data_IF_140054678873
#
_entry.id   IF_140054678873
#
_cell.length_a   1.000
_cell.length_b   1.000
_cell.length_c   1.000
_cell.angle_alpha   90.00
_cell.angle_beta   90.00
_cell.angle_gamma   90.00
#
_symmetry.space_group_name_H-M   'P 1'
#
loop_
_entity.id
_entity.type
_entity.pdbx_description
1 polymer ?
#
# COMPACT_ATOMS: atom_id res chain seq x y z
N UNK A 1 -15.80 -33.93 -72.10
CA UNK A 1 -14.96 -33.03 -71.01
C UNK A 1 -16.00 -32.01 -70.02
N UNK A 2 -15.19 -32.93 -69.06
CA UNK A 2 -15.83 -32.65 -67.36
C UNK A 2 -15.19 -31.37 -66.49
N UNK A 3 -15.75 -30.40 -66.42
CA UNK A 3 -15.11 -29.31 -65.88
C UNK A 3 -15.82 -29.55 -64.00
N UNK A 4 -14.92 -30.05 -63.44
CA UNK A 4 -15.38 -30.00 -61.96
C UNK A 4 -14.68 -28.53 -61.39
N UNK A 5 -16.08 -27.80 -60.69
CA UNK A 5 -15.99 -26.58 -60.10
C UNK A 5 -15.41 -27.10 -58.44
N UNK A 6 -14.39 -26.72 -57.69
CA UNK A 6 -14.31 -27.01 -56.40
C UNK A 6 -14.55 -25.76 -56.10
N UNK A 7 -15.82 -25.92 -55.43
CA UNK A 7 -15.80 -24.79 -54.59
C UNK A 7 -15.29 -24.66 -53.27
N UNK A 8 -14.71 -23.32 -52.79
CA UNK A 8 -13.68 -22.98 -51.78
C UNK A 8 -14.56 -22.35 -50.89
N UNK A 9 -14.86 -23.15 -49.28
CA UNK A 9 -15.80 -22.43 -48.78
C UNK A 9 -14.98 -21.81 -47.57
N UNK A 10 -14.88 -20.58 -47.81
CA UNK A 10 -14.58 -19.82 -46.52
C UNK A 10 -15.04 -19.67 -45.61
N UNK A 11 -14.31 -20.54 -44.37
CA UNK A 11 -14.99 -20.32 -43.28
C UNK A 11 -14.93 -19.20 -42.34
N UNK A 12 -15.27 -18.18 -42.22
CA UNK A 12 -15.47 -16.84 -41.82
C UNK A 12 -15.01 -17.15 -40.19
N UNK A 13 -13.92 -17.74 -39.37
CA UNK A 13 -14.49 -17.49 -38.04
C UNK A 13 -14.49 -16.01 -37.40
N UNK A 14 -15.21 -15.80 -37.22
CA UNK A 14 -15.47 -14.63 -36.51
C UNK A 14 -14.91 -15.11 -35.06
N UNK A 15 -13.78 -14.47 -34.23
CA UNK A 15 -13.13 -14.08 -33.50
C UNK A 15 -13.82 -12.75 -32.50
N UNK A 16 -15.02 -13.85 -31.84
CA UNK A 16 -15.58 -12.91 -30.77
C UNK A 16 -14.76 -12.40 -29.62
N UNK A 17 -13.87 -11.55 -29.45
CA UNK A 17 -13.24 -10.63 -28.58
C UNK A 17 -13.89 -10.48 -27.32
N UNK A 18 -14.79 -11.85 -26.70
CA UNK A 18 -15.22 -10.93 -25.36
C UNK A 18 -14.55 -10.14 -24.67
N UNK A 19 -15.32 -8.51 -24.93
CA UNK A 19 -14.86 -7.27 -24.04
C UNK A 19 -15.49 -7.86 -22.59
N UNK A 20 -14.56 -7.81 -22.06
CA UNK A 20 -14.96 -8.18 -20.76
C UNK A 20 -14.56 -6.82 -19.82
N UNK A 21 -15.83 -6.29 -19.59
CA UNK A 21 -16.32 -5.07 -19.02
C UNK A 21 -15.46 -5.01 -17.45
N UNK A 22 -15.07 -4.76 -17.29
CA UNK A 22 -14.50 -4.79 -15.46
C UNK A 22 -15.88 -4.22 -14.64
N UNK A 23 -16.52 -5.14 -13.67
CA UNK A 23 -17.76 -4.79 -13.44
C UNK A 23 -17.55 -4.49 -11.94
N UNK A 24 -17.86 -3.03 -11.14
CA UNK A 24 -17.46 -2.86 -10.06
C UNK A 24 -18.85 -3.09 -9.04
N UNK A 25 -19.30 -3.35 -8.05
CA UNK A 25 -20.05 -3.10 -7.08
C UNK A 25 -19.62 -1.82 -5.97
N UNK A 26 -20.99 -1.15 -5.39
CA UNK A 26 -20.82 -0.55 -4.17
C UNK A 26 -21.80 -0.35 -3.89
N UNK A 27 -21.39 0.09 -2.58
CA UNK A 27 -22.53 0.06 -1.31
C UNK A 27 -22.19 1.36 -0.61
N UNK A 28 -23.23 1.63 0.54
CA UNK A 28 -23.01 3.00 1.26
C UNK A 28 -24.40 3.25 1.83
N UNK A 29 -24.84 3.52 3.10
CA UNK A 29 -26.03 4.31 3.47
C UNK A 29 -26.65 5.32 3.00
N UNK A 30 -25.57 6.08 2.33
CA UNK A 30 -26.30 7.63 1.57
C UNK A 30 -25.55 7.36 -0.57
N UNK A 31 -26.36 7.63 -1.17
CA UNK A 31 -25.71 7.60 -2.85
C UNK A 31 -26.39 8.99 -3.15
N UNK A 32 -25.69 9.75 -3.88
CA UNK A 32 -25.72 10.63 -4.52
C UNK A 32 -25.02 10.92 -6.04
N UNK A 33 -25.99 10.66 -7.05
CA UNK A 33 -25.20 10.60 -8.07
C UNK A 33 -25.91 11.79 -9.58
N UNK A 34 -24.63 12.32 -10.33
CA UNK A 34 -24.88 12.73 -11.66
C UNK A 34 -24.41 11.98 -12.58
N UNK A 35 -25.39 11.93 -13.67
CA UNK A 35 -25.14 11.65 -15.01
C UNK A 35 -25.05 11.97 -16.03
N UNK A 36 -25.09 13.72 -15.75
CA UNK A 36 -24.92 14.30 -16.78
C UNK A 36 -23.78 14.19 -17.41
N UNK A 37 -23.69 13.88 -18.94
CA UNK A 37 -22.60 14.18 -20.12
C UNK A 37 -21.20 15.25 -19.35
N UNK A 38 -19.83 14.58 -19.19
CA UNK A 38 -19.19 15.38 -19.11
C UNK A 38 -18.53 15.75 -17.38
N UNK A 39 -19.79 15.46 -16.63
CA UNK A 39 -20.42 15.69 -14.85
C UNK A 39 -20.56 14.47 -14.01
N UNK A 40 -19.96 13.28 -14.59
CA UNK A 40 -20.46 12.05 -14.20
C UNK A 40 -19.37 11.81 -12.56
N UNK A 41 -20.67 11.69 -11.58
CA UNK A 41 -19.93 11.64 -10.33
C UNK A 41 -21.08 11.12 -9.55
N UNK A 42 -20.39 9.79 -8.61
CA UNK A 42 -21.25 9.17 -7.68
C UNK A 42 -20.77 9.63 -6.49
N UNK A 43 -21.06 9.86 -5.47
CA UNK A 43 -20.53 10.24 -4.22
C UNK A 43 -21.40 9.01 -3.23
N UNK A 44 -21.14 8.54 -2.68
CA UNK A 44 -21.10 7.15 -1.28
C UNK A 44 -20.77 8.13 0.22
N UNK A 45 -21.52 7.67 0.92
CA UNK A 45 -21.27 8.22 2.20
C UNK A 45 -22.17 6.77 3.66
N UNK A 46 -21.18 7.34 4.69
CA UNK A 46 -21.62 6.06 5.44
C UNK A 46 -21.27 4.43 5.38
N UNK A 47 -20.12 3.76 5.55
CA UNK A 47 -19.91 2.63 5.46
C UNK A 47 -19.36 2.21 3.87
N UNK A 48 -19.05 3.54 3.26
CA UNK A 48 -18.60 3.58 1.49
C UNK A 48 -17.69 2.28 1.29
N UNK A 49 -18.29 1.50 0.11
CA UNK A 49 -17.51 0.39 -0.07
C UNK A 49 -17.35 0.53 -1.96
N UNK A 50 -16.45 0.15 -2.56
CA UNK A 50 -16.44 -0.19 -3.85
C UNK A 50 -15.39 -1.40 -3.96
N UNK A 51 -16.21 -2.62 -4.54
CA UNK A 51 -15.54 -4.30 -4.81
C UNK A 51 -15.42 -4.21 -6.54
N UNK A 52 -14.68 -4.83 -7.15
CA UNK A 52 -14.36 -5.38 -7.93
C UNK A 52 -14.03 -6.55 -7.87
N UNK A 53 -13.42 -7.72 -8.56
CA UNK A 53 -12.95 -8.90 -8.92
C UNK A 53 -11.84 -8.90 -7.76
N UNK A 54 -11.22 -8.05 -7.66
CA UNK A 54 -9.76 -8.38 -6.83
C UNK A 54 -9.24 -7.28 -6.39
N UNK A 55 -10.21 -5.80 -6.44
CA UNK A 55 -9.99 -5.03 -5.37
C UNK A 55 -10.84 -4.44 -4.39
N UNK A 56 -10.85 -4.49 -3.26
CA UNK A 56 -11.61 -3.87 -2.45
C UNK A 56 -11.58 -2.67 -1.77
N UNK A 57 -12.35 -1.63 -1.71
CA UNK A 57 -11.34 -0.41 -0.89
C UNK A 57 -12.85 0.05 0.05
N UNK A 58 -12.94 0.02 1.21
CA UNK A 58 -13.54 0.85 2.22
C UNK A 58 -13.03 2.55 3.01
N UNK A 59 -14.09 3.16 3.27
CA UNK A 59 -13.77 4.21 3.79
C UNK A 59 -15.41 5.15 4.16
N UNK A 60 -15.14 5.88 5.02
CA UNK A 60 -15.96 6.77 5.50
C UNK A 60 -16.97 7.61 4.34
N UNK A 61 -16.50 8.04 3.01
CA UNK A 61 -16.80 8.77 2.06
C UNK A 61 -15.91 8.05 0.54
N UNK A 62 -16.98 7.54 -0.57
CA UNK A 62 -16.03 7.47 -1.52
C UNK A 62 -16.80 8.00 -2.62
N UNK A 63 -16.17 9.26 -3.35
CA UNK A 63 -16.20 9.93 -4.67
C UNK A 63 -16.12 9.10 -6.09
N UNK A 64 -16.97 8.67 -6.66
CA UNK A 64 -16.20 7.99 -8.10
C UNK A 64 -16.66 9.09 -9.19
N UNK A 65 -15.74 9.63 -9.87
CA UNK A 65 -15.85 10.71 -10.93
C UNK A 65 -14.72 10.46 -12.05
N UNK A 66 -15.36 11.20 -12.96
CA UNK A 66 -14.27 11.57 -14.23
C UNK A 66 -15.07 10.14 -15.49
N UNK A 67 -14.42 10.65 -16.60
CA UNK A 67 -15.08 9.80 -18.05
C UNK A 67 -14.98 8.41 -17.83
N UNK A 68 -16.24 7.40 -17.70
CA UNK A 68 -16.27 6.27 -17.55
C UNK A 68 -15.93 5.74 -16.03
N UNK A 69 -16.23 6.71 -15.18
CA UNK A 69 -16.01 6.75 -13.44
C UNK A 69 -14.29 5.68 -13.48
N UNK A 70 -13.45 6.99 -13.60
CA UNK A 70 -12.13 6.59 -14.13
C UNK A 70 -11.71 6.47 -12.78
N UNK A 71 -12.03 7.72 -11.89
CA UNK A 71 -11.46 7.58 -10.45
C UNK A 71 -12.27 7.75 -9.99
N UNK A 72 -11.42 7.11 -8.58
CA UNK A 72 -12.02 7.17 -6.94
C UNK A 72 -10.87 7.60 -6.11
N UNK A 73 -12.11 8.83 -4.99
CA UNK A 73 -11.52 9.53 -4.37
C UNK A 73 -12.18 8.73 -2.56
N UNK A 74 -11.15 8.25 -1.97
CA UNK A 74 -11.93 7.96 -0.68
C UNK A 74 -11.17 9.11 0.45
N UNK A 75 -12.30 9.17 1.61
CA UNK A 75 -11.61 9.81 2.77
C UNK A 75 -12.12 9.10 3.81
N UNK A 76 -11.56 9.28 5.14
CA UNK A 76 -11.69 8.94 6.19
C UNK A 76 -12.16 6.98 6.59
N UNK A 77 -10.83 6.92 7.56
CA UNK A 77 -10.65 5.23 7.55
C UNK A 77 -10.85 4.28 6.64
N UNK A 78 -9.76 4.91 5.35
CA UNK A 78 -9.66 3.74 4.28
C UNK A 78 -8.78 2.90 4.51
N UNK A 79 -9.60 1.75 3.59
CA UNK A 79 -8.60 0.51 3.49
C UNK A 79 -9.12 -0.11 2.17
N UNK A 80 -8.12 -0.08 1.87
CA UNK A 80 -7.63 -1.10 0.66
C UNK A 80 -7.38 -2.21 0.50
N UNK A 81 -7.94 -3.36 -0.26
CA UNK A 81 -7.25 -4.70 -0.24
C UNK A 81 -7.31 -5.30 -2.00
N UNK A 82 -6.24 -5.69 -2.02
CA UNK A 82 -6.12 -6.02 -3.62
C UNK A 82 -5.96 -7.95 -2.89
N UNK A 83 -6.80 -8.81 -4.04
CA UNK A 83 -6.58 -9.80 -3.39
C UNK A 83 -5.77 -10.78 -3.92
N UNK A 84 -5.66 -10.10 -4.91
CA UNK A 84 -4.49 -11.06 -6.47
C UNK A 84 -3.09 -10.89 -5.77
N UNK A 85 -2.52 -9.36 -5.47
CA UNK A 85 -1.35 -9.18 -4.62
C UNK A 85 -1.05 -9.08 -3.72
N UNK A 86 -2.37 -9.74 -2.87
CA UNK A 86 -2.16 -9.57 -1.47
C UNK A 86 -1.49 -8.64 -0.98
N UNK A 87 -2.56 -7.24 -1.32
CA UNK A 87 -1.76 -5.96 -0.91
C UNK A 87 -2.53 -5.67 0.29
N UNK A 88 -2.54 -4.98 1.32
CA UNK A 88 -3.69 -4.42 2.34
C UNK A 88 -2.77 -3.18 2.63
N UNK A 89 -3.30 -2.20 2.42
CA UNK A 89 -3.32 -0.61 2.48
C UNK A 89 -4.22 0.07 3.33
N UNK A 90 -3.63 0.82 4.33
CA UNK A 90 -4.80 1.76 5.14
C UNK A 90 -4.35 3.03 5.21
N UNK A 91 -4.80 4.18 5.03
CA UNK A 91 -4.76 6.10 5.09
C UNK A 91 -6.09 6.52 5.28
N UNK A 92 -5.96 7.77 5.45
CA UNK A 92 -6.78 9.19 5.92
C UNK A 92 -7.25 9.26 4.31
N UNK A 93 -6.23 9.27 3.25
CA UNK A 93 -7.24 9.72 2.07
C UNK A 93 -6.45 8.95 1.17
N UNK A 94 -7.21 8.38 -0.20
CA UNK A 94 -6.84 7.71 -1.05
C UNK A 94 -7.22 7.72 -2.48
N UNK A 95 -6.81 8.25 -3.56
CA UNK A 95 -6.64 8.47 -4.50
C UNK A 95 -6.61 7.03 -5.69
N UNK A 96 -7.65 6.67 -6.56
CA UNK A 96 -6.98 5.69 -7.21
C UNK A 96 -7.64 6.21 -8.29
N UNK A 97 -7.15 5.64 -9.92
CA UNK A 97 -6.91 5.90 -10.86
C UNK A 97 -7.16 4.54 -11.57
N UNK A 98 -7.88 3.91 -11.58
CA UNK A 98 -8.84 2.10 -12.35
C UNK A 98 -8.01 2.14 -13.93
N UNK A 99 -8.04 2.87 -14.77
CA UNK A 99 -7.47 2.57 -15.76
C UNK A 99 -6.35 2.04 -15.56
N UNK A 100 -5.47 2.99 -14.82
CA UNK A 100 -3.81 2.52 -15.06
C UNK A 100 -3.48 2.15 -13.70
N UNK A 101 -4.46 1.77 -12.64
CA UNK A 101 -3.93 1.06 -11.58
C UNK A 101 -2.96 1.72 -10.70
N UNK A 102 -3.49 2.70 -10.51
CA UNK A 102 -2.67 3.91 -9.93
C UNK A 102 -3.33 4.19 -8.36
N UNK A 103 -2.64 3.96 -7.48
CA UNK A 103 -3.44 4.42 -5.87
C UNK A 103 -2.28 5.50 -5.45
N UNK A 104 -2.66 6.41 -5.02
CA UNK A 104 -1.94 7.46 -4.01
C UNK A 104 -2.63 7.24 -2.65
N UNK A 105 -2.11 6.98 -1.61
CA UNK A 105 -2.41 6.71 -0.31
C UNK A 105 -1.42 7.92 0.25
N UNK A 106 -2.07 8.55 1.54
CA UNK A 106 -1.55 9.70 2.44
C UNK A 106 -2.55 9.96 3.39
N UNK A 107 -1.89 10.52 4.48
CA UNK A 107 -1.99 10.58 6.04
C UNK A 107 -2.04 9.11 6.35
N UNK A 108 -1.27 8.95 7.37
CA UNK A 108 -0.55 7.72 8.13
C UNK A 108 -0.78 6.53 7.10
N UNK A 109 -0.01 6.74 6.36
CA UNK A 109 -0.51 5.77 5.11
C UNK A 109 0.51 4.38 5.61
N UNK A 110 0.02 3.14 5.60
CA UNK A 110 0.69 1.78 5.76
C UNK A 110 0.46 1.10 4.37
N UNK A 111 0.97 0.26 4.27
CA UNK A 111 1.10 -0.97 3.17
C UNK A 111 1.57 -2.15 3.72
N UNK A 112 0.87 -3.64 3.59
CA UNK A 112 1.35 -5.02 3.91
C UNK A 112 1.25 -5.41 2.41
N UNK A 113 2.79 -6.00 2.09
CA UNK A 113 3.03 -6.38 0.68
C UNK A 113 3.12 -8.49 1.56
N UNK A 114 2.11 -9.03 1.28
CA UNK A 114 2.45 -10.66 1.73
C UNK A 114 3.40 -11.10 1.28
N UNK A 115 2.96 -11.35 0.04
CA UNK A 115 3.88 -12.06 -1.43
C UNK A 115 5.31 -11.74 -0.54
N UNK A 116 5.80 -10.55 -0.46
CA UNK A 116 6.90 -10.49 -0.19
C UNK A 116 7.72 -10.32 1.36
N UNK A 117 6.40 -10.28 2.10
CA UNK A 117 6.79 -10.30 3.43
C UNK A 117 7.16 -8.72 3.89
N UNK A 118 6.75 -7.50 3.52
CA UNK A 118 7.17 -6.45 3.60
C UNK A 118 6.22 -5.89 4.04
N UNK A 119 6.51 -4.43 5.00
CA UNK A 119 5.41 -3.97 5.52
C UNK A 119 6.64 -2.59 5.35
N UNK A 120 5.27 -1.03 4.94
CA UNK A 120 5.61 0.21 4.37
C UNK A 120 5.09 0.95 5.47
N UNK A 121 5.29 1.79 5.78
CA UNK A 121 4.61 2.85 6.45
C UNK A 121 5.37 4.32 6.04
N UNK A 122 4.40 5.31 5.79
CA UNK A 122 5.00 6.71 5.26
C UNK A 122 4.14 7.92 5.57
N UNK A 123 4.05 8.98 5.10
CA UNK A 123 2.83 10.15 4.99
C UNK A 123 2.33 9.91 4.03
N UNK A 124 3.31 9.94 2.59
CA UNK A 124 2.59 9.71 1.46
C UNK A 124 3.42 8.20 0.61
N UNK A 125 1.97 7.33 0.24
CA UNK A 125 2.25 6.35 -0.77
C UNK A 125 2.22 6.25 -1.82
N UNK A 126 2.51 6.19 -2.84
CA UNK A 126 2.25 5.93 -4.62
C UNK A 126 2.81 5.14 -4.99
N UNK A 127 1.57 3.73 -5.13
CA UNK A 127 1.77 2.35 -6.29
C UNK A 127 1.29 2.60 -7.61
N UNK A 128 2.20 2.48 -8.44
CA UNK A 128 2.20 2.45 -9.51
C UNK A 128 2.04 0.62 -10.28
N UNK A 129 1.07 0.59 -10.32
CA UNK A 129 1.00 -1.12 -10.80
C UNK A 129 1.50 -1.73 -11.87
N UNK A 130 1.12 -0.86 -13.21
CA UNK A 130 2.22 -1.34 -14.47
C UNK A 130 3.25 -1.02 -14.57
N UNK A 131 4.06 -0.60 -13.67
CA UNK A 131 5.50 -0.19 -13.49
C UNK A 131 6.13 -1.06 -12.24
N UNK A 132 5.18 -1.67 -11.36
CA UNK A 132 5.71 -2.30 -10.49
C UNK A 132 6.62 -1.88 -8.78
N UNK A 133 6.36 -0.53 -9.17
CA UNK A 133 7.05 0.83 -8.21
C UNK A 133 6.08 0.89 -7.00
N UNK A 134 6.47 1.43 -6.14
CA UNK A 134 6.09 1.73 -5.01
C UNK A 134 6.45 3.08 -4.31
N UNK A 135 6.25 4.01 -4.28
CA UNK A 135 7.17 5.32 -4.06
C UNK A 135 6.35 6.10 -2.51
N UNK A 136 7.36 5.64 -1.66
CA UNK A 136 7.34 6.38 -0.34
C UNK A 136 7.88 7.67 0.21
N UNK A 137 7.25 8.56 0.63
CA UNK A 137 7.67 10.24 0.56
C UNK A 137 7.11 10.35 2.14
N UNK A 138 8.13 11.60 2.65
CA UNK A 138 7.79 11.63 3.93
C UNK A 138 7.79 10.61 5.36
N UNK A 139 8.99 10.84 5.38
CA UNK A 139 9.65 9.51 7.31
C UNK A 139 8.65 8.27 6.69
N UNK A 140 9.04 7.82 5.65
CA UNK A 140 9.35 6.09 5.04
C UNK A 140 9.74 5.14 5.57
N UNK A 141 9.03 4.17 6.31
CA UNK A 141 9.56 3.43 7.03
C UNK A 141 9.43 1.84 6.74
N UNK A 142 10.30 0.96 6.69
CA UNK A 142 10.49 -0.42 5.84
C UNK A 142 10.78 -1.11 6.95
N UNK A 143 9.91 -2.51 7.04
CA UNK A 143 10.42 -3.53 7.65
C UNK A 143 10.06 -4.75 7.25
N UNK A 144 11.00 -5.71 7.17
CA UNK A 144 11.24 -6.93 6.54
C UNK A 144 11.79 -7.84 7.76
N UNK A 145 11.55 -9.48 8.05
CA UNK A 145 11.97 -10.40 8.85
C UNK A 145 13.37 -9.37 9.34
N UNK A 146 14.33 -9.60 8.91
CA UNK A 146 15.65 -9.00 9.59
C UNK A 146 16.27 -7.46 9.10
N UNK A 147 15.31 -6.89 8.14
CA UNK A 147 15.58 -5.23 7.98
C UNK A 147 14.63 -4.98 8.61
N UNK A 148 15.27 -3.32 8.81
CA UNK A 148 14.93 -2.35 8.94
C UNK A 148 14.99 -0.99 8.08
N UNK A 149 14.09 0.04 7.74
CA UNK A 149 14.81 0.72 6.94
C UNK A 149 14.10 1.96 7.35
N UNK A 150 14.59 3.40 7.04
CA UNK A 150 14.08 4.58 7.83
C UNK A 150 14.85 5.67 6.18
N UNK A 151 13.86 6.33 5.63
CA UNK A 151 14.20 7.31 4.47
C UNK A 151 12.96 8.63 4.42
N UNK A 152 13.84 9.61 3.87
CA UNK A 152 12.64 10.65 3.61
C UNK A 152 11.94 10.33 2.07
N UNK A 153 12.96 9.86 1.65
CA UNK A 153 11.85 9.45 0.43
C UNK A 153 13.09 7.74 0.04
N UNK A 154 11.93 6.87 -0.39
CA UNK A 154 11.87 5.34 -0.92
C UNK A 154 11.37 4.76 -1.88
N UNK A 155 12.09 4.32 -3.02
CA UNK A 155 11.73 3.41 -4.00
C UNK A 155 11.60 2.41 -3.80
N UNK A 156 10.62 1.53 -3.98
CA UNK A 156 10.51 -0.02 -4.07
C UNK A 156 10.14 -0.93 -5.27
N UNK A 157 10.87 -1.28 -6.02
CA UNK A 157 10.63 -2.17 -7.15
C UNK A 157 10.54 -3.68 -6.98
N UNK A 158 8.93 -3.86 -6.82
CA UNK A 158 7.83 -5.49 -6.75
C UNK A 158 8.76 -6.18 -6.95
N UNK A 159 8.46 -6.20 -8.45
CA UNK A 159 9.40 -7.45 -9.78
C UNK A 159 10.64 -7.50 -9.73
N UNK A 160 11.44 -6.78 -9.33
CA UNK A 160 12.85 -7.40 -9.48
C UNK A 160 13.58 -7.23 -7.54
N UNK A 161 12.36 -7.06 -6.64
CA UNK A 161 12.46 -6.90 -5.56
C UNK A 161 13.55 -5.97 -4.63
N UNK A 162 13.69 -4.97 -5.30
CA UNK A 162 15.25 -3.69 -4.76
C UNK A 162 14.22 -2.45 -3.89
N UNK A 163 15.10 -1.97 -2.91
CA UNK A 163 14.83 -0.71 -2.31
C UNK A 163 15.87 0.44 -2.92
N UNK A 164 15.34 1.67 -2.89
CA UNK A 164 16.19 2.48 -3.23
C UNK A 164 15.78 3.70 -1.86
N UNK A 165 16.96 4.06 -1.02
CA UNK A 165 16.61 5.23 0.14
C UNK A 165 17.61 6.53 -0.12
N UNK A 166 16.70 7.19 0.11
CA UNK A 166 17.50 9.09 0.17
C UNK A 166 16.82 9.73 1.09
N UNK A 167 17.47 11.06 1.09
CA UNK A 167 17.08 11.85 2.21
C UNK A 167 17.65 11.13 3.58
N UNK A 168 18.60 11.09 4.01
CA UNK A 168 19.24 10.60 5.59
C UNK A 168 18.59 9.40 5.79
N UNK A 169 19.15 8.01 5.00
CA UNK A 169 18.68 7.10 5.12
C UNK A 169 19.46 6.39 6.08
N UNK A 170 18.74 5.27 6.90
CA UNK A 170 19.18 4.56 8.03
C UNK A 170 18.63 3.21 7.43
N UNK A 171 19.72 2.45 7.31
CA UNK A 171 19.52 0.75 7.21
C UNK A 171 20.21 -0.27 8.45
N UNK A 172 19.54 -0.91 8.56
CA UNK A 172 19.53 -1.64 10.23
C UNK A 172 19.14 -3.28 9.33
N UNK A 173 20.38 -3.95 9.35
CA UNK A 173 20.20 -5.37 8.85
C UNK A 173 20.78 -6.60 9.29
N UNK A 174 19.91 -7.09 10.21
CA UNK A 174 20.28 -7.81 11.55
C UNK A 174 20.83 -7.35 12.56
N UNK A 175 22.08 -7.06 13.06
CA UNK A 175 22.15 -6.52 14.09
C UNK A 175 23.37 -4.99 13.59
N UNK A 176 23.30 -5.06 12.12
CA UNK A 176 24.06 -4.06 11.35
C UNK A 176 23.27 -2.62 11.27
N UNK A 177 24.37 -1.78 11.37
CA UNK A 177 23.69 -0.36 10.75
C UNK A 177 24.12 0.35 9.99
N UNK A 178 23.80 0.79 9.02
CA UNK A 178 24.45 1.29 6.98
C UNK A 178 23.84 2.76 7.40
N UNK A 179 24.71 3.86 7.22
CA UNK A 179 24.41 5.04 6.51
C UNK A 179 24.98 5.87 5.34
N UNK A 180 24.12 6.37 4.75
CA UNK A 180 24.51 6.68 3.46
C UNK A 180 23.72 8.75 2.97
N UNK A 181 24.86 8.79 1.74
CA UNK A 181 23.61 9.48 1.21
C UNK A 181 22.14 8.85 0.30
N UNK A 182 22.53 7.96 -0.22
CA UNK A 182 21.83 7.21 -0.62
C UNK A 182 22.49 5.18 -0.55
N UNK A 183 21.23 4.35 -0.46
CA UNK A 183 21.76 3.07 -0.17
C UNK A 183 20.38 2.59 -0.75
N UNK A 184 20.65 1.59 -1.51
CA UNK A 184 20.72 0.59 -2.25
C UNK A 184 20.47 -1.23 -1.55
N UNK A 185 19.35 -1.75 -2.03
CA UNK A 185 19.56 -3.20 -1.35
C UNK A 185 18.68 -3.82 -2.44
N UNK A 186 19.03 -4.68 -2.50
CA UNK A 186 18.55 -6.18 -3.27
C UNK A 186 17.87 -6.93 -2.41
N UNK A 187 16.69 -7.45 -2.48
CA UNK A 187 16.40 -7.77 -0.93
C UNK A 187 15.97 -9.76 -0.90
N UNK A 188 16.51 -9.86 -2.66
CA UNK A 188 16.86 -11.39 -2.49
C UNK A 188 18.25 -11.76 -2.50
N UNK A 189 18.91 -11.09 -2.94
CA UNK A 189 20.45 -11.36 -2.90
C UNK A 189 20.97 -10.25 -1.94
N UNK A 190 20.47 -10.13 -0.84
CA UNK A 190 21.02 -9.28 0.39
C UNK A 190 22.29 -8.21 0.02
N UNK A 191 22.28 -8.06 -1.33
CA UNK A 191 23.23 -7.21 -1.50
C UNK A 191 22.89 -5.51 -1.17
N UNK A 192 23.86 -4.73 -0.75
CA UNK A 192 23.66 -3.60 -0.25
C UNK A 192 24.74 -2.90 -0.84
N UNK A 193 24.25 -1.90 -1.19
CA UNK A 193 25.01 -1.00 -2.03
C UNK A 193 25.04 0.74 -1.55
N UNK A 194 26.32 1.34 -0.73
CA UNK A 194 26.07 2.12 -0.32
C UNK A 194 26.66 3.43 -1.18
N UNK A 195 26.02 5.06 -0.98
CA UNK A 195 26.60 6.25 -1.90
C UNK A 195 26.78 7.51 -1.19
N UNK A 196 27.82 7.90 -1.32
CA UNK A 196 28.37 9.45 -0.24
C UNK A 196 27.82 9.47 0.82
N UNK A 197 28.78 9.32 1.80
CA UNK A 197 29.14 9.98 2.86
C UNK A 197 28.45 8.40 3.83
N UNK A 198 29.17 7.68 3.34
CA UNK A 198 29.06 6.11 4.10
C UNK A 198 29.25 6.19 5.44
N UNK A 199 28.90 6.07 6.38
CA UNK A 199 28.96 5.03 7.78
C UNK A 199 28.41 3.91 7.88
N UNK A 200 28.73 3.15 9.41
CA UNK A 200 28.04 1.85 9.49
C UNK A 200 29.04 1.47 10.80
N UNK A 201 27.95 1.11 11.55
CA UNK A 201 28.51 -0.47 12.34
C UNK A 201 28.85 -1.93 12.08
N UNK A 202 28.74 -2.53 12.15
CA UNK A 202 28.95 -4.03 12.07
C UNK A 202 29.28 -5.35 13.38
N UNK A 203 28.21 -5.75 13.55
CA UNK A 203 28.36 -6.05 15.37
C UNK A 203 28.91 -7.92 14.67
N UNK A 204 30.35 -8.03 14.81
CA UNK A 204 31.10 -9.30 14.22
C UNK A 204 30.40 -10.03 16.50
N UNK A 205 29.43 -11.25 15.79
CA UNK A 205 29.44 -12.42 16.66
C UNK A 205 30.39 -13.11 16.91
N UNK A 206 31.21 -13.04 17.97
CA UNK A 206 31.83 -14.00 18.02
C UNK A 206 31.23 -14.20 19.64
N UNK A 207 30.35 -15.51 19.08
CA UNK A 207 29.96 -16.48 20.47
C UNK A 207 30.94 -16.98 21.26
N UNK A 208 30.28 -16.25 22.16
CA UNK A 208 30.83 -16.83 23.59
C UNK A 208 29.45 -16.50 24.47
N UNK A 209 28.82 -17.51 24.28
CA UNK A 209 27.57 -18.06 25.40
C UNK A 209 28.32 -17.89 27.37
N UNK A 210 28.62 -16.84 27.62
CA UNK A 210 28.79 -16.93 29.29
C UNK A 210 29.22 -15.72 29.61
N UNK A 211 28.20 -14.97 30.26
CA UNK A 211 28.37 -13.96 31.18
C UNK A 211 27.73 -12.63 30.92
N UNK A 212 26.85 -12.42 32.38
CA UNK A 212 26.22 -11.27 32.62
C UNK A 212 25.80 -10.45 31.74
N UNK A 213 24.29 -10.16 31.43
CA UNK A 213 23.61 -9.60 30.84
C UNK A 213 23.59 -8.02 31.79
N UNK A 214 24.01 -7.17 31.84
CA UNK A 214 23.42 -5.75 32.29
C UNK A 214 22.26 -5.35 31.52
N UNK A 215 21.58 -4.15 32.18
CA UNK A 215 20.78 -4.44 31.79
C UNK A 215 20.75 -3.03 30.42
N UNK A 216 20.57 -3.53 28.96
CA UNK A 216 20.41 -2.38 28.33
C UNK A 216 19.38 -1.70 28.52
N UNK A 217 19.54 -0.18 28.29
CA UNK A 217 18.61 1.07 28.47
C UNK A 217 18.22 0.85 27.15
N UNK A 218 17.00 1.20 27.21
CA UNK A 218 16.23 1.16 25.67
C UNK A 218 16.09 2.72 25.22
N UNK A 219 16.44 2.97 23.82
CA UNK A 219 16.66 4.07 23.50
C UNK A 219 14.72 4.74 23.86
N UNK A 220 14.80 6.30 24.55
CA UNK A 220 13.65 6.64 24.86
C UNK A 220 12.71 6.49 23.64
N UNK A 221 11.37 6.00 23.88
CA UNK A 221 10.50 5.86 22.77
C UNK A 221 9.49 7.30 23.29
N UNK A 222 10.11 8.24 22.19
CA UNK A 222 9.51 9.67 22.32
C UNK A 222 7.93 9.21 21.13
N UNK A 223 6.98 9.42 22.21
CA UNK A 223 5.62 9.45 21.80
C UNK A 223 4.42 8.52 21.92
N UNK A 224 4.53 8.23 23.14
CA UNK A 224 3.06 7.62 24.02
C UNK A 224 2.70 9.14 24.99
N UNK A 225 2.26 9.70 24.26
CA UNK A 225 0.87 10.57 24.91
C UNK A 225 -0.47 10.84 23.97
N UNK A 226 -1.25 9.70 23.77
CA UNK A 226 -2.73 10.17 23.57
C UNK A 226 -3.76 8.97 23.72
N UNK A 227 -3.26 8.04 24.10
CA UNK A 227 -4.36 6.71 24.07
C UNK A 227 -5.00 6.39 25.18
N UNK A 228 -3.86 6.72 26.53
CA UNK A 228 -4.76 6.06 27.76
C UNK A 228 -5.86 7.15 28.04
N UNK A 229 -6.37 8.31 27.43
CA UNK A 229 -7.47 9.16 28.28
C UNK A 229 -8.62 8.35 27.33
N UNK A 230 -8.39 8.16 26.21
CA UNK A 230 -9.46 7.36 25.78
C UNK A 230 -10.19 6.16 26.43
N UNK A 231 -9.42 5.01 26.88
CA UNK A 231 -10.18 3.94 27.69
C UNK A 231 -10.57 4.22 29.17
N UNK A 232 -10.10 5.53 29.80
CA UNK A 232 -10.39 5.81 31.41
C UNK A 232 -11.83 6.46 30.58
N UNK A 233 -12.36 7.20 29.56
CA UNK A 233 -13.56 7.54 28.99
C UNK A 233 -14.50 6.94 29.30
N UNK A 234 -14.63 5.74 28.52
CA UNK A 234 -15.53 4.43 28.34
C UNK A 234 -15.98 3.67 29.60
N UNK A 235 -14.83 3.72 30.46
CA UNK A 235 -15.54 2.92 31.91
C UNK A 235 -16.02 3.99 32.65
N UNK A 236 -16.05 5.77 32.80
CA UNK A 236 -16.65 6.52 33.30
C UNK A 236 -18.16 6.14 33.26
N UNK A 237 -18.04 6.28 31.70
CA UNK A 237 -19.75 6.27 30.92
C UNK A 237 -20.43 5.23 31.26
N UNK A 238 -20.03 3.88 31.52
CA UNK A 238 -20.92 2.98 32.25
C UNK A 238 -21.60 2.89 33.74
N UNK A 239 -20.96 3.82 34.23
CA UNK A 239 -21.44 3.99 35.72
C UNK A 239 -22.59 4.93 36.03
N UNK A 240 -22.53 5.92 35.41
CA UNK A 240 -23.48 7.41 35.07
C UNK A 240 -25.41 6.75 34.46
N UNK A 241 -25.37 5.56 34.65
CA UNK A 241 -27.01 5.30 34.39
C UNK A 241 -27.79 5.10 35.27
N UNK A 242 -28.78 5.98 35.44
CA UNK A 242 -29.58 6.17 36.65
C UNK A 242 -31.26 5.24 35.86
N UNK A 243 -31.31 3.84 37.07
CA UNK A 243 -32.28 3.02 36.85
C UNK A 243 -33.50 3.71 36.55
N UNK A 244 -34.32 3.83 36.20
CA UNK A 244 -35.90 3.69 35.75
C UNK A 244 -36.30 2.55 34.38
#
# INVERSE_FOLDING_TARGET
>A
MRFRVMGFIFVFMALSAALYADTFRFTGNRMSTSLAKGKERTLLRGEARIKSDQTEISADEIEIYGKDFQFAECRGNVVARDSKKKLFITCDTLRFDRINNNLLAAGNAYMEDEDNEIIIRGHRLENRDKEDLVIIQIGGRIIKKDLAARAEFTTYRRGVNTLELSGMPVLFWKKDEYRATRIMMNLDSEEITLLGAVTGTIVSGNGNENGDAAPEEEPPLVGQSTDQRAEQRIEQSAEDAPGR
#
